data_IF_343677759898
#
_entry.id   IF_343677759898
#
_cell.length_a   1.000
_cell.length_b   1.000
_cell.length_c   1.000
_cell.angle_alpha   90.00
_cell.angle_beta   90.00
_cell.angle_gamma   90.00
#
_symmetry.space_group_name_H-M   'P 1'
#
loop_
_entity.id
_entity.type
_entity.pdbx_description
1 polymer ?
#
# COMPACT_ATOMS: atom_id res chain seq x y z
N UNK A 1 45.51 -3.61 1.72
CA UNK A 1 44.03 -3.58 0.56
C UNK A 1 42.73 -3.09 1.93
N UNK A 2 42.87 -1.80 2.83
CA UNK A 2 41.86 -1.10 2.96
C UNK A 2 42.17 0.59 2.39
N UNK A 3 43.23 0.79 1.99
CA UNK A 3 43.57 2.01 1.57
C UNK A 3 42.63 2.02 0.32
N UNK A 4 42.25 0.90 -0.40
CA UNK A 4 41.97 1.24 -2.27
C UNK A 4 40.17 1.68 -1.87
N UNK A 5 39.93 1.49 -0.58
CA UNK A 5 38.14 1.41 -0.36
C UNK A 5 38.06 3.95 0.35
N UNK A 6 38.85 4.22 0.88
CA UNK A 6 39.05 5.36 1.03
C UNK A 6 39.60 6.54 -0.28
N UNK A 7 40.41 6.03 -1.10
CA UNK A 7 40.44 6.52 -2.67
C UNK A 7 39.02 6.70 -3.42
N UNK A 8 38.62 5.45 -2.83
CA UNK A 8 36.96 5.22 -3.27
C UNK A 8 36.12 6.42 -3.14
N UNK A 9 36.28 6.39 -1.72
CA UNK A 9 35.32 7.65 -1.33
C UNK A 9 35.65 8.58 -1.85
N UNK A 10 36.63 9.26 -1.60
CA UNK A 10 37.21 10.58 -1.92
C UNK A 10 36.87 11.21 -3.25
N UNK A 11 37.26 10.00 -4.25
CA UNK A 11 37.04 10.32 -5.53
C UNK A 11 35.77 10.64 -5.85
N UNK A 12 34.60 9.94 -4.99
CA UNK A 12 33.05 9.98 -5.12
C UNK A 12 32.37 11.62 -4.33
N UNK A 13 33.16 11.63 -3.42
CA UNK A 13 33.06 13.29 -2.82
C UNK A 13 33.33 14.06 -3.65
N UNK A 14 34.49 14.37 -4.03
CA UNK A 14 34.76 15.86 -5.18
C UNK A 14 34.26 15.49 -6.39
N UNK A 15 33.72 14.22 -6.84
CA UNK A 15 32.53 14.25 -7.92
C UNK A 15 31.33 14.76 -8.09
N UNK A 16 30.64 14.60 -6.71
CA UNK A 16 29.62 14.65 -6.25
C UNK A 16 29.28 15.83 -5.20
N UNK A 17 29.95 15.85 -4.21
CA UNK A 17 29.86 16.90 -2.93
C UNK A 17 29.97 18.43 -3.51
N UNK A 18 31.48 18.76 -4.21
CA UNK A 18 31.48 19.90 -4.15
C UNK A 18 30.61 20.92 -4.90
N UNK A 19 29.68 20.43 -5.15
CA UNK A 19 28.69 21.38 -5.98
C UNK A 19 27.63 22.28 -4.98
N UNK A 20 27.35 21.90 -3.57
CA UNK A 20 26.49 22.24 -2.72
C UNK A 20 27.52 22.84 -1.42
N UNK A 21 28.45 23.75 -1.25
CA UNK A 21 28.99 24.46 0.19
C UNK A 21 29.81 25.83 -0.19
N UNK A 22 28.47 26.29 -0.24
CA UNK A 22 29.00 27.95 0.17
C UNK A 22 28.21 28.22 1.55
N UNK A 23 29.93 28.61 2.46
CA UNK A 23 30.24 28.86 3.13
C UNK A 23 29.93 28.03 4.57
N UNK A 24 31.18 27.44 5.42
CA UNK A 24 32.02 29.02 5.92
C UNK A 24 33.68 28.20 6.19
N UNK A 25 34.62 28.44 5.82
CA UNK A 25 36.24 28.43 6.75
C UNK A 25 36.75 29.47 5.93
N UNK A 26 37.77 30.53 6.79
CA UNK A 26 38.02 31.07 6.56
C UNK A 26 39.70 31.44 5.91
N UNK A 27 40.11 31.67 4.60
CA UNK A 27 41.40 32.27 4.56
C UNK A 27 42.29 32.64 3.38
N UNK A 28 41.60 34.13 2.70
CA UNK A 28 42.57 34.81 1.86
C UNK A 28 43.10 34.49 0.64
N UNK A 29 42.29 35.43 -0.50
CA UNK A 29 43.66 35.97 -1.47
C UNK A 29 42.75 35.98 -3.14
N UNK A 30 42.50 36.63 -3.34
CA UNK A 30 42.46 37.51 -4.98
C UNK A 30 42.17 36.80 -6.54
N UNK A 31 41.70 36.54 -7.14
CA UNK A 31 41.52 37.88 -8.11
C UNK A 31 40.18 37.16 -9.49
N UNK A 32 40.38 38.41 -9.92
CA UNK A 32 38.87 38.19 -10.71
C UNK A 32 38.42 37.62 -12.08
N UNK A 33 37.59 37.75 -12.63
CA UNK A 33 37.32 37.79 -14.00
C UNK A 33 35.83 37.47 -14.15
N UNK A 34 35.13 38.53 -15.49
CA UNK A 34 34.11 38.24 -16.39
C UNK A 34 33.62 36.97 -16.73
N UNK A 35 32.72 37.02 -17.30
CA UNK A 35 32.16 36.69 -18.75
C UNK A 35 30.73 35.32 -18.50
N UNK A 36 29.21 36.10 -18.70
CA UNK A 36 28.97 36.24 -19.92
C UNK A 36 28.40 34.87 -20.69
N UNK A 37 27.37 34.94 -20.85
CA UNK A 37 25.84 34.53 -21.74
C UNK A 37 26.63 32.78 -22.56
N UNK A 38 25.57 31.58 -22.47
CA UNK A 38 24.57 32.45 -23.73
C UNK A 38 24.38 30.49 -23.92
N UNK A 39 22.79 30.55 -24.27
CA UNK A 39 22.37 28.92 -24.59
C UNK A 39 22.63 29.07 -26.43
N UNK A 40 22.29 27.98 -27.08
CA UNK A 40 20.88 27.32 -27.75
C UNK A 40 20.93 26.15 -28.13
N UNK A 41 19.46 25.87 -28.36
CA UNK A 41 18.57 24.88 -28.78
C UNK A 41 18.83 23.98 -30.29
N UNK A 42 18.69 23.09 -30.14
CA UNK A 42 17.78 22.37 -31.12
C UNK A 42 18.95 20.99 -32.21
N UNK A 43 19.01 19.96 -32.35
CA UNK A 43 18.31 18.89 -33.63
C UNK A 43 18.00 17.69 -33.36
N UNK A 44 17.50 17.41 -33.57
CA UNK A 44 17.01 15.66 -34.16
C UNK A 44 17.48 14.79 -34.23
N UNK A 45 17.88 13.97 -34.14
CA UNK A 45 17.37 13.03 -35.48
C UNK A 45 17.61 11.23 -34.91
N UNK A 46 16.39 10.58 -35.54
CA UNK A 46 16.16 9.37 -35.23
C UNK A 46 16.95 7.85 -36.07
N UNK A 47 17.66 7.04 -35.41
CA UNK A 47 18.32 6.01 -35.81
C UNK A 47 17.56 4.54 -35.47
N UNK A 48 16.65 4.07 -36.20
CA UNK A 48 16.27 2.78 -35.99
C UNK A 48 17.12 1.46 -35.66
N UNK A 49 17.46 0.74 -34.67
CA UNK A 49 18.13 -0.50 -35.00
C UNK A 49 17.43 -1.50 -34.31
N UNK A 50 16.83 -2.06 -34.61
CA UNK A 50 16.05 -3.52 -35.10
C UNK A 50 17.31 -4.95 -34.14
N UNK A 51 17.24 -5.33 -33.09
CA UNK A 51 17.79 -6.69 -32.81
C UNK A 51 16.84 -7.34 -32.73
N UNK A 52 17.81 -9.04 -32.99
CA UNK A 52 16.79 -10.14 -33.63
C UNK A 52 16.03 -10.90 -32.27
N UNK A 53 15.09 -11.71 -33.17
CA UNK A 53 14.33 -12.63 -32.58
C UNK A 53 14.67 -14.05 -32.23
N UNK A 54 15.18 -13.98 -31.12
CA UNK A 54 15.70 -15.29 -30.55
C UNK A 54 14.58 -16.20 -30.46
N UNK A 55 14.45 -16.82 -31.36
CA UNK A 55 13.26 -18.26 -31.42
C UNK A 55 14.14 -19.46 -30.19
N UNK A 56 13.17 -19.88 -29.05
CA UNK A 56 13.77 -20.82 -28.42
C UNK A 56 12.30 -21.10 -27.34
N UNK A 57 11.80 -21.93 -27.66
CA UNK A 57 11.10 -22.57 -26.95
C UNK A 57 10.24 -22.33 -25.66
N UNK A 58 9.23 -21.89 -26.02
CA UNK A 58 7.98 -21.80 -25.77
C UNK A 58 6.36 -22.96 -25.58
N UNK A 59 7.01 -23.62 -26.41
CA UNK A 59 6.00 -24.83 -26.64
C UNK A 59 6.04 -25.72 -25.59
N UNK A 60 7.33 -26.25 -25.11
CA UNK A 60 7.86 -27.16 -23.92
C UNK A 60 6.92 -26.40 -22.17
N UNK A 61 6.71 -25.42 -22.46
CA UNK A 61 6.00 -25.16 -20.91
C UNK A 61 4.04 -25.42 -21.04
N UNK A 62 3.96 -24.67 -22.00
CA UNK A 62 2.78 -25.36 -22.13
C UNK A 62 2.46 -26.85 -22.08
N UNK A 63 3.25 -27.53 -23.07
CA UNK A 63 2.88 -29.10 -22.79
C UNK A 63 3.46 -30.16 -21.05
N UNK A 64 4.44 -29.43 -20.57
CA UNK A 64 4.29 -29.36 -18.77
C UNK A 64 3.07 -28.81 -18.20
N UNK A 65 2.35 -27.99 -18.54
CA UNK A 65 1.09 -27.53 -17.97
C UNK A 65 -0.29 -28.32 -17.87
N UNK A 66 -0.08 -28.88 -19.20
CA UNK A 66 -1.14 -29.90 -19.88
C UNK A 66 -1.08 -31.35 -19.24
N UNK A 67 0.53 -31.48 -18.51
CA UNK A 67 0.26 -33.14 -17.43
C UNK A 67 0.25 -32.80 -16.35
N UNK A 68 0.06 -31.55 -15.34
CA UNK A 68 -0.42 -31.28 -14.63
C UNK A 68 -2.01 -31.27 -14.11
N UNK A 69 -2.65 -31.01 -15.49
CA UNK A 69 -3.75 -31.03 -15.31
C UNK A 69 -4.71 -32.23 -15.64
N UNK A 70 -3.85 -33.22 -16.39
CA UNK A 70 -4.60 -34.40 -16.87
C UNK A 70 -4.46 -35.66 -15.60
N UNK A 71 -3.91 -35.19 -14.47
CA UNK A 71 -3.56 -36.06 -13.45
C UNK A 71 -5.08 -36.25 -12.24
N UNK A 72 -6.12 -35.75 -12.60
CA UNK A 72 -7.32 -35.86 -11.49
C UNK A 72 -8.62 -36.15 -12.74
N UNK A 73 -8.43 -37.88 -13.17
CA UNK A 73 -9.85 -37.94 -13.65
C UNK A 73 -9.69 -39.45 -12.82
N UNK A 74 -10.55 -39.45 -11.20
CA UNK A 74 -10.81 -41.15 -11.25
C UNK A 74 -11.69 -41.84 -12.72
N UNK A 75 -11.02 -43.47 -12.73
CA UNK A 75 -11.66 -44.03 -13.23
C UNK A 75 -13.08 -44.41 -12.31
N UNK A 76 -14.32 -44.24 -12.96
CA UNK A 76 -15.78 -45.19 -13.20
C UNK A 76 -16.79 -44.54 -14.29
N UNK A 77 -16.64 -45.02 -15.46
CA UNK A 77 -18.06 -45.11 -16.08
C UNK A 77 -19.53 -45.26 -15.37
N UNK A 78 -20.05 -44.62 -15.38
CA UNK A 78 -21.68 -45.05 -14.68
C UNK A 78 -22.56 -43.69 -15.49
N UNK A 79 -23.66 -43.54 -16.13
CA UNK A 79 -24.08 -42.46 -17.11
C UNK A 79 -25.31 -41.99 -15.67
N UNK A 80 -25.81 -40.93 -16.12
CA UNK A 80 -26.69 -39.92 -15.79
C UNK A 80 -27.42 -39.94 -14.54
N UNK A 81 -27.48 -38.37 -14.01
CA UNK A 81 -28.55 -37.58 -13.54
C UNK A 81 -28.24 -36.41 -12.85
N UNK A 82 -28.49 -35.26 -13.41
CA UNK A 82 -28.47 -33.97 -12.82
C UNK A 82 -28.59 -34.44 -11.17
N UNK A 83 -27.47 -33.19 -10.62
CA UNK A 83 -28.39 -33.09 -9.38
C UNK A 83 -26.85 -31.94 -8.56
N UNK A 84 -27.29 -30.72 -8.50
CA UNK A 84 -26.49 -29.51 -7.78
C UNK A 84 -25.79 -29.75 -6.47
N UNK A 85 -24.52 -30.15 -6.46
CA UNK A 85 -24.11 -30.25 -5.04
C UNK A 85 -22.83 -29.42 -4.69
N UNK A 86 -22.75 -27.85 -4.35
CA UNK A 86 -22.03 -26.92 -3.83
C UNK A 86 -21.44 -27.89 -3.20
N UNK A 87 -19.93 -27.88 -3.41
CA UNK A 87 -18.64 -28.40 -2.47
C UNK A 87 -18.88 -27.31 -1.21
N UNK A 88 -19.27 -27.66 -0.15
CA UNK A 88 -18.68 -27.02 1.12
C UNK A 88 -17.56 -27.73 1.60
N UNK A 89 -16.59 -26.66 1.98
CA UNK A 89 -15.37 -27.28 2.07
C UNK A 89 -15.29 -26.86 3.55
N UNK A 90 -15.40 -27.84 4.11
CA UNK A 90 -16.00 -27.56 5.62
C UNK A 90 -14.44 -28.27 6.60
N UNK A 91 -13.51 -27.42 6.02
CA UNK A 91 -12.63 -27.31 6.81
C UNK A 91 -12.41 -27.26 7.99
N UNK A 92 -12.64 -28.14 9.37
CA UNK A 92 -12.87 -27.50 10.76
C UNK A 92 -11.64 -26.90 11.14
N UNK A 93 -11.27 -25.94 11.21
CA UNK A 93 -10.14 -24.88 11.61
C UNK A 93 -11.08 -23.72 12.53
N UNK A 94 -11.03 -23.47 13.78
CA UNK A 94 -11.46 -22.58 14.42
C UNK A 94 -11.72 -21.01 13.62
N UNK A 95 -13.17 -21.04 13.07
CA UNK A 95 -13.09 -20.00 11.66
C UNK A 95 -12.94 -18.67 11.55
N UNK A 96 -11.93 -18.54 11.88
CA UNK A 96 -11.79 -16.72 11.67
C UNK A 96 -12.34 -16.03 10.18
N UNK A 97 -13.43 -15.49 10.34
CA UNK A 97 -14.75 -15.11 9.35
C UNK A 97 -13.71 -13.32 9.38
N UNK A 98 -13.62 -12.95 7.68
CA UNK A 98 -13.51 -11.89 7.26
C UNK A 98 -14.58 -11.23 6.71
N UNK A 99 -14.04 -9.79 6.38
CA UNK A 99 -15.15 -9.02 5.66
C UNK A 99 -15.04 -9.33 4.31
N UNK A 100 -16.00 -9.30 3.62
CA UNK A 100 -16.02 -9.31 1.88
C UNK A 100 -17.36 -9.00 1.46
N UNK A 101 -17.27 -7.72 0.66
CA UNK A 101 -16.70 -6.05 0.72
C UNK A 101 -16.21 -5.63 2.23
N UNK A 102 -15.11 -4.94 2.75
CA UNK A 102 -14.92 -4.14 3.66
C UNK A 102 -15.84 -2.86 3.89
N UNK A 103 -16.43 -3.14 5.25
CA UNK A 103 -17.16 -1.74 4.85
C UNK A 103 -16.33 -0.39 6.04
N UNK A 104 -16.42 0.71 5.33
CA UNK A 104 -16.57 2.00 6.77
C UNK A 104 -17.77 2.30 6.78
N UNK A 105 -17.85 3.04 8.03
CA UNK A 105 -19.09 3.65 8.12
C UNK A 105 -19.01 4.58 9.71
N UNK A 106 -20.19 5.56 9.45
CA UNK A 106 -20.77 6.45 10.90
C UNK A 106 -21.02 5.28 12.05
N UNK A 107 -21.00 5.83 13.07
CA UNK A 107 -21.78 5.52 14.32
C UNK A 107 -23.13 4.93 14.24
N UNK A 108 -23.75 5.61 13.40
CA UNK A 108 -25.17 4.59 12.95
C UNK A 108 -24.88 3.49 12.36
N UNK A 109 -24.04 3.19 11.70
CA UNK A 109 -24.32 1.66 11.19
C UNK A 109 -23.53 0.86 12.20
N UNK A 110 -24.01 -0.64 12.09
CA UNK A 110 -23.92 -1.80 13.07
C UNK A 110 -22.66 -1.73 12.99
N UNK A 111 -21.52 -1.81 13.29
CA UNK A 111 -20.09 -3.28 13.25
C UNK A 111 -20.21 -3.98 13.25
N UNK A 112 -19.43 -4.70 12.85
CA UNK A 112 -18.81 -6.75 12.71
C UNK A 112 -18.63 -6.74 11.50
N UNK A 113 -18.78 -7.87 11.22
CA UNK A 113 -18.24 -8.98 9.96
C UNK A 113 -19.25 -8.62 8.53
N UNK A 114 -18.86 -7.53 7.81
CA UNK A 114 -19.51 -6.97 6.30
C UNK A 114 -19.47 -8.12 5.30
N UNK A 115 -20.76 -8.44 5.35
CA UNK A 115 -20.68 -9.45 3.86
C UNK A 115 -21.97 -8.48 2.71
N UNK A 116 -21.91 -9.20 1.41
CA UNK A 116 -22.68 -8.46 0.39
C UNK A 116 -24.22 -8.30 1.21
N UNK A 117 -24.34 -9.41 1.71
CA UNK A 117 -25.86 -9.10 2.40
C UNK A 117 -26.30 -8.67 3.58
N UNK A 118 -24.88 -8.72 4.25
CA UNK A 118 -25.35 -8.08 5.75
C UNK A 118 -24.24 -7.08 5.61
N UNK A 119 -24.34 -5.30 5.37
CA UNK A 119 -23.48 -4.23 5.26
C UNK A 119 -23.35 -4.09 6.48
N UNK A 120 -22.09 -4.04 7.44
CA UNK A 120 -21.61 -3.77 8.88
C UNK A 120 -20.27 -2.96 8.48
N UNK A 121 -20.11 -1.98 9.31
CA UNK A 121 -18.47 -1.04 9.22
C UNK A 121 -17.61 -2.18 9.98
N UNK A 122 -16.43 -2.94 8.90
CA UNK A 122 -15.83 -3.55 10.03
C UNK A 122 -14.79 -2.81 10.93
N UNK A 123 -15.12 -3.63 12.55
CA UNK A 123 -14.28 -3.11 13.56
C UNK A 123 -12.99 -3.45 13.87
N UNK A 124 -12.72 -4.64 13.20
CA UNK A 124 -10.86 -5.64 12.81
C UNK A 124 -10.74 -4.51 11.96
N UNK A 125 -9.81 -3.78 11.26
CA UNK A 125 -9.29 -3.27 10.70
C UNK A 125 -8.05 -3.33 10.99
N UNK A 126 -7.28 -3.61 10.05
CA UNK A 126 -5.58 -3.27 9.68
C UNK A 126 -5.35 -2.54 8.85
N UNK A 127 -4.00 -1.92 8.92
CA UNK A 127 -3.15 -0.86 8.20
C UNK A 127 -2.11 -1.83 7.55
N UNK A 128 -1.91 -2.19 5.95
CA UNK A 128 -0.66 -2.71 5.53
C UNK A 128 0.52 -1.92 5.38
N UNK A 129 -0.05 -1.13 5.75
CA UNK A 129 1.60 0.00 5.64
C UNK A 129 2.25 0.25 6.98
N UNK A 130 1.35 0.65 8.00
CA UNK A 130 2.22 0.53 8.87
C UNK A 130 2.12 -0.56 10.21
N UNK A 131 1.25 -1.48 9.75
CA UNK A 131 1.17 -2.85 10.17
C UNK A 131 0.30 -2.62 11.56
N UNK A 132 -0.18 -1.30 11.78
CA UNK A 132 -1.05 -0.74 13.39
C UNK A 132 -2.91 -1.30 13.04
N UNK A 133 -3.22 -2.29 14.42
CA UNK A 133 -4.82 -1.79 14.13
C UNK A 133 -5.47 -0.60 13.85
N UNK A 134 -6.37 0.01 13.07
CA UNK A 134 -6.94 0.78 12.73
C UNK A 134 -7.98 0.73 14.24
N UNK A 135 -8.14 1.87 14.84
CA UNK A 135 -8.64 2.34 16.18
C UNK A 135 -10.02 3.22 15.56
N UNK A 136 -10.84 3.40 16.05
CA UNK A 136 -12.46 4.22 15.70
C UNK A 136 -12.98 4.80 16.89
N UNK A 137 -13.47 5.99 17.08
CA UNK A 137 -13.68 6.64 17.79
C UNK A 137 -15.74 7.17 17.20
N UNK A 138 -16.33 6.63 17.96
CA UNK A 138 -17.93 6.78 18.23
C UNK A 138 -18.37 8.45 18.35
N UNK A 139 -18.97 8.66 17.10
CA UNK A 139 -19.68 10.10 17.23
C UNK A 139 -19.08 11.21 17.09
N UNK A 140 -17.90 11.28 16.70
CA UNK A 140 -16.60 11.50 16.35
C UNK A 140 -16.07 12.01 14.80
N UNK A 141 -15.56 13.37 14.56
CA UNK A 141 -14.48 13.31 13.20
C UNK A 141 -13.11 13.71 13.52
N UNK A 142 -12.68 13.54 12.18
CA UNK A 142 -10.73 14.21 12.94
C UNK A 142 -11.15 15.55 12.46
N UNK A 143 -10.39 16.48 13.20
CA UNK A 143 -10.13 17.87 13.24
C UNK A 143 -9.65 18.01 11.22
N UNK A 144 -9.78 19.33 10.72
CA UNK A 144 -9.26 19.47 9.49
C UNK A 144 -7.69 20.04 9.52
N UNK A 145 -7.14 20.61 10.85
CA UNK A 145 -5.89 20.07 11.38
C UNK A 145 -5.21 19.20 11.98
N UNK A 146 -5.65 18.07 11.37
CA UNK A 146 -5.15 16.37 11.60
C UNK A 146 -3.45 16.72 10.83
N UNK A 147 -2.67 16.20 11.04
CA UNK A 147 -1.55 15.89 9.73
C UNK A 147 -0.86 14.48 9.81
N UNK A 148 0.08 13.96 9.90
CA UNK A 148 0.80 12.78 9.51
C UNK A 148 1.82 12.55 10.33
N UNK A 149 2.27 13.57 10.69
CA UNK A 149 2.91 13.74 12.13
C UNK A 149 2.42 13.35 13.68
N UNK A 150 1.03 13.95 13.54
CA UNK A 150 0.20 13.95 15.11
C UNK A 150 0.16 12.39 14.93
N UNK A 151 -0.82 11.67 14.12
CA UNK A 151 -0.71 10.50 13.93
C UNK A 151 0.53 9.36 14.49
N UNK A 152 1.82 10.06 13.75
CA UNK A 152 2.66 8.73 13.83
C UNK A 152 3.10 9.35 15.62
N UNK A 153 3.03 10.23 15.81
CA UNK A 153 4.01 10.48 17.07
C UNK A 153 3.16 10.12 18.18
N UNK A 154 1.28 9.98 17.78
CA UNK A 154 0.43 9.38 18.65
C UNK A 154 -0.16 8.26 18.97
N UNK A 155 0.07 7.57 18.09
CA UNK A 155 -0.64 6.57 17.28
C UNK A 155 -0.38 5.08 18.64
N UNK A 156 -0.84 4.75 19.14
CA UNK A 156 -1.89 4.06 19.37
C UNK A 156 -2.48 4.69 20.68
N UNK A 157 -2.25 5.53 20.86
CA UNK A 157 -2.48 6.18 22.65
C UNK A 157 -3.95 7.18 22.22
N UNK A 158 -4.88 6.21 22.95
CA UNK A 158 -6.00 7.01 22.51
C UNK A 158 -6.65 8.34 23.40
N UNK A 159 -5.88 8.48 23.94
CA UNK A 159 -6.09 9.88 25.10
C UNK A 159 -5.83 11.09 24.37
N UNK A 160 -4.35 11.24 23.79
CA UNK A 160 -3.76 12.23 23.07
C UNK A 160 -4.40 12.18 21.72
N UNK A 161 -4.72 11.26 21.14
CA UNK A 161 -5.45 11.09 20.00
C UNK A 161 -6.71 11.84 19.93
N UNK A 162 -7.78 11.94 20.82
CA UNK A 162 -8.89 12.73 21.16
C UNK A 162 -9.01 14.75 21.33
N UNK A 163 -7.30 14.58 21.49
CA UNK A 163 -6.57 16.16 21.25
C UNK A 163 -7.41 16.80 19.77
N UNK A 164 -7.25 16.09 18.76
CA UNK A 164 -7.78 16.35 17.64
C UNK A 164 -9.19 15.69 17.14
N UNK A 165 -9.92 15.45 18.04
CA UNK A 165 -10.97 15.17 17.65
C UNK A 165 -12.45 15.91 17.95
N UNK A 166 -13.56 15.94 16.88
CA UNK A 166 -14.70 17.00 16.87
C UNK A 166 -15.75 16.07 17.07
N UNK A 167 -16.36 16.70 17.52
CA UNK A 167 -17.88 16.26 18.08
C UNK A 167 -19.06 16.20 16.50
N UNK A 168 -19.06 14.99 16.12
CA UNK A 168 -19.75 14.49 14.82
C UNK A 168 -21.09 13.74 15.32
N UNK A 169 -22.42 13.86 15.05
CA UNK A 169 -23.65 13.05 15.61
C UNK A 169 -23.53 12.04 14.35
N UNK A 170 -23.13 10.65 14.32
CA UNK A 170 -23.49 9.95 13.74
C UNK A 170 -22.18 9.93 12.62
N UNK A 171 -20.58 10.30 12.86
CA UNK A 171 -19.71 10.62 12.70
C UNK A 171 -18.95 9.34 13.08
N UNK A 172 -18.37 8.62 12.69
CA UNK A 172 -16.81 7.91 12.79
C UNK A 172 -15.90 8.24 12.59
N UNK A 173 -14.71 8.24 13.30
CA UNK A 173 -13.46 8.66 13.07
C UNK A 173 -12.17 6.99 13.37
N UNK A 174 -11.81 6.71 12.22
CA UNK A 174 -10.67 5.70 11.87
C UNK A 174 -9.03 6.80 11.37
N UNK A 175 -8.71 5.40 12.57
CA UNK A 175 -6.92 6.16 12.29
C UNK A 175 -6.50 4.37 12.23
N UNK A 176 -4.73 4.92 11.68
CA UNK A 176 -4.03 3.94 12.41
C UNK A 176 -2.37 5.11 12.14
N UNK A 177 -1.30 4.76 12.54
CA UNK A 177 -0.23 5.44 12.56
C UNK A 177 0.19 6.57 11.33
N UNK A 178 -0.55 6.46 10.37
CA UNK A 178 0.09 6.75 8.47
C UNK A 178 -1.23 7.18 8.23
N UNK A 179 -2.55 6.66 8.23
CA UNK A 179 -3.71 7.31 7.46
C UNK A 179 -5.15 7.34 8.96
N UNK A 180 -5.65 8.22 8.31
CA UNK A 180 -6.99 8.67 9.13
C UNK A 180 -8.57 8.82 7.91
N UNK A 181 -9.27 8.80 8.55
CA UNK A 181 -10.59 8.97 7.44
C UNK A 181 -11.89 8.99 8.59
N UNK A 182 -12.63 10.26 8.23
CA UNK A 182 -14.03 10.16 8.90
C UNK A 182 -15.19 10.29 8.09
N UNK A 183 -15.79 9.13 8.37
CA UNK A 183 -16.84 8.36 7.75
C UNK A 183 -18.08 8.59 8.38
N UNK A 184 -19.45 9.16 7.38
CA UNK A 184 -20.93 9.07 8.14
C UNK A 184 -21.65 8.27 7.57
N UNK A 185 -21.81 8.30 6.54
CA UNK A 185 -22.72 7.37 5.49
C UNK A 185 -21.86 5.64 5.61
N UNK A 186 -22.45 5.08 5.38
CA UNK A 186 -21.81 3.32 4.80
C UNK A 186 -20.94 3.74 3.80
N UNK A 187 -19.88 3.24 3.27
CA UNK A 187 -19.00 3.19 1.60
C UNK A 187 -18.07 2.28 1.77
N UNK A 188 -17.91 1.73 0.59
CA UNK A 188 -16.97 0.16 0.43
C UNK A 188 -15.53 0.48 0.73
N UNK A 189 -15.08 -0.15 1.22
CA UNK A 189 -13.19 0.30 1.52
C UNK A 189 -12.76 0.72 0.25
N UNK A 190 -13.00 -0.73 -1.03
CA UNK A 190 -12.32 -0.05 -2.01
C UNK A 190 -12.49 1.68 -2.79
N UNK A 191 -13.35 1.86 -2.46
CA UNK A 191 -13.46 3.49 -3.10
C UNK A 191 -12.38 4.31 -2.12
N UNK A 192 -11.81 3.82 -1.33
CA UNK A 192 -11.20 5.02 -0.29
C UNK A 192 -9.50 4.31 -0.85
N UNK A 193 -9.24 4.42 -2.35
CA UNK A 193 -7.53 3.86 -2.80
C UNK A 193 -6.53 4.02 -1.74
N UNK A 194 -7.28 5.49 -1.30
CA UNK A 194 -5.69 5.76 -0.32
C UNK A 194 -5.31 4.89 0.86
N UNK A 195 -6.43 4.54 1.34
CA UNK A 195 -6.26 3.08 3.18
C UNK A 195 -5.88 2.19 2.39
N UNK A 196 -4.72 1.71 2.82
CA UNK A 196 -4.18 0.36 2.88
C UNK A 196 -4.83 -0.51 3.82
N UNK A 197 -6.36 -0.31 4.24
CA UNK A 197 -6.83 -1.17 5.22
C UNK A 197 -7.63 -2.48 4.68
N UNK A 198 -7.34 -3.24 5.39
CA UNK A 198 -8.14 -4.61 5.07
C UNK A 198 -8.32 -4.57 6.44
N UNK A 199 -9.82 -6.46 6.13
CA UNK A 199 -9.94 -6.79 7.18
C UNK A 199 -9.01 -7.67 8.14
N UNK A 200 -8.73 -7.52 9.21
CA UNK A 200 -7.55 -8.13 10.46
C UNK A 200 -8.09 -9.42 10.94
N UNK A 201 -9.13 -9.78 10.38
CA UNK A 201 -10.06 -11.18 10.67
C UNK A 201 -11.00 -11.27 12.35
N UNK A 202 -12.04 -11.61 12.21
CA UNK A 202 -12.94 -11.49 13.21
C UNK A 202 -12.57 -13.06 13.99
N UNK A 203 -12.71 -13.14 15.52
CA UNK A 203 -13.21 -13.95 16.07
C UNK A 203 -14.85 -14.54 15.96
N UNK A 204 -14.97 -15.45 15.87
CA UNK A 204 -16.21 -15.91 16.24
C UNK A 204 -16.03 -16.62 17.19
#
# INVERSE_FOLDING_TARGET
>A
MADDLDDLLDEVESKFCCSTSASKQSTCALKQKDQKCANPEEKKQSRKQGYKKARHDNDDIDAMLQEILDDDQPTSTHESNAAKTSRSDACSQTMSKKCCPVFLGGSSVPHGIGTSVSQRACNRLRCTSCDFSVIMFEDQEWDSSCDYLFFRNNMPDHHKLKAKLRRKKNGRAYACQCSWHSAVSLSDLREQQQLKWVCGKHKV
#
